data_IF_108517867970
#
_entry.id   IF_108517867970
#
_cell.length_a   1.000
_cell.length_b   1.000
_cell.length_c   1.000
_cell.angle_alpha   90.00
_cell.angle_beta   90.00
_cell.angle_gamma   90.00
#
_symmetry.space_group_name_H-M   'P 1'
#
loop_
_entity.id
_entity.type
_entity.pdbx_description
1 polymer ?
#
# COMPACT_ATOMS: atom_id res chain seq x y z
N UNK A 1 -18.79 -5.84 -20.95
CA UNK A 1 -18.78 -4.83 -19.92
C UNK A 1 -18.87 -3.53 -20.67
N UNK A 2 -20.12 -3.03 -19.52
CA UNK A 2 -20.28 -1.34 -19.45
C UNK A 2 -19.22 -0.34 -19.66
N UNK A 3 -18.97 0.56 -20.46
CA UNK A 3 -18.40 1.20 -20.12
C UNK A 3 -18.74 1.93 -18.55
N UNK A 4 -17.22 2.41 -17.56
CA UNK A 4 -17.38 3.32 -16.56
C UNK A 4 -17.69 4.44 -16.73
N UNK A 5 -18.71 5.40 -16.06
CA UNK A 5 -18.90 6.77 -16.37
C UNK A 5 -17.55 7.65 -15.84
N UNK A 6 -17.07 8.09 -16.94
CA UNK A 6 -15.52 8.83 -16.64
C UNK A 6 -15.87 10.01 -14.89
N UNK A 7 -17.07 10.45 -14.57
CA UNK A 7 -17.29 11.43 -13.71
C UNK A 7 -16.88 10.16 -12.15
N UNK A 8 -17.39 9.26 -12.56
CA UNK A 8 -17.68 8.43 -11.48
C UNK A 8 -16.23 7.63 -11.26
N UNK A 9 -15.15 7.19 -12.47
CA UNK A 9 -14.31 6.90 -12.31
C UNK A 9 -13.10 7.95 -11.69
N UNK A 10 -13.04 9.33 -11.67
CA UNK A 10 -12.25 10.07 -11.27
C UNK A 10 -12.61 10.20 -10.18
N UNK A 11 -13.83 10.36 -9.20
CA UNK A 11 -14.11 10.75 -8.43
C UNK A 11 -13.87 9.73 -7.36
N UNK A 12 -14.15 8.31 -7.43
CA UNK A 12 -13.57 7.21 -6.82
C UNK A 12 -11.94 7.02 -7.13
N UNK A 13 -11.44 7.25 -8.20
CA UNK A 13 -9.78 7.55 -8.28
C UNK A 13 -9.28 8.81 -7.06
N UNK A 14 -10.10 9.83 -7.26
CA UNK A 14 -9.00 10.86 -6.07
C UNK A 14 -9.47 10.47 -5.08
N UNK A 15 -10.89 9.95 -4.50
CA UNK A 15 -11.04 9.28 -3.22
C UNK A 15 -10.29 8.46 -2.68
N UNK A 16 -9.58 7.59 -3.34
CA UNK A 16 -8.61 6.40 -3.39
C UNK A 16 -6.97 6.97 -2.84
N UNK A 17 -7.08 8.09 -3.60
CA UNK A 17 -5.35 8.35 -3.85
C UNK A 17 -5.13 9.61 -2.40
N UNK A 18 -7.04 10.14 -2.17
CA UNK A 18 -6.98 11.12 -1.01
C UNK A 18 -6.46 10.60 0.13
N UNK A 19 -7.04 9.00 0.57
CA UNK A 19 -6.85 7.85 1.27
C UNK A 19 -5.26 7.76 1.77
N UNK A 20 -4.44 7.13 0.67
CA UNK A 20 -3.23 7.24 0.74
C UNK A 20 -2.45 8.41 1.27
N UNK A 21 -2.60 9.70 0.18
CA UNK A 21 -2.19 10.41 0.59
C UNK A 21 -2.42 11.40 2.47
N UNK A 22 -3.97 10.56 2.91
CA UNK A 22 -3.48 10.73 4.63
C UNK A 22 -2.87 9.82 5.02
N UNK A 23 -2.70 8.55 5.04
CA UNK A 23 -1.96 7.31 5.40
C UNK A 23 -0.53 8.19 5.69
N UNK A 24 -0.06 8.88 5.01
CA UNK A 24 1.13 9.24 4.18
C UNK A 24 1.33 10.05 5.75
N UNK A 25 0.38 11.49 5.74
CA UNK A 25 0.73 12.14 6.75
C UNK A 25 0.59 11.77 8.21
N UNK A 26 -0.41 10.71 8.38
CA UNK A 26 -0.31 9.67 9.37
C UNK A 26 1.17 9.22 9.89
N UNK A 27 1.59 8.67 8.79
CA UNK A 27 2.97 8.27 9.14
C UNK A 27 4.07 8.87 9.51
N UNK A 28 4.14 10.30 8.82
CA UNK A 28 4.74 11.81 9.47
C UNK A 28 5.16 12.02 10.77
N UNK A 29 3.22 11.82 11.31
CA UNK A 29 3.28 12.26 12.30
C UNK A 29 3.18 11.73 13.81
N UNK A 30 2.71 10.15 13.68
CA UNK A 30 3.19 9.15 14.44
C UNK A 30 4.58 8.60 14.23
N UNK A 31 5.33 8.38 13.42
CA UNK A 31 6.48 7.99 13.70
C UNK A 31 7.58 8.95 14.59
N UNK A 32 7.86 7.84 15.43
CA UNK A 32 9.35 8.29 16.48
C UNK A 32 10.71 8.67 15.47
N UNK A 33 10.72 7.62 14.10
CA UNK A 33 12.15 7.81 14.31
C UNK A 33 12.24 8.58 12.41
N UNK A 34 13.27 10.21 12.68
CA UNK A 34 13.42 10.56 11.73
C UNK A 34 13.60 9.87 10.06
N UNK A 35 13.70 8.66 9.89
CA UNK A 35 14.00 8.13 8.92
C UNK A 35 12.68 7.90 8.17
N UNK A 36 11.64 7.93 8.76
CA UNK A 36 10.14 7.72 8.34
C UNK A 36 9.65 9.38 8.39
N UNK A 37 9.54 9.78 9.47
CA UNK A 37 8.99 11.20 9.74
C UNK A 37 9.00 12.42 8.67
N UNK A 38 10.90 12.21 8.21
CA UNK A 38 11.52 13.52 7.64
C UNK A 38 12.55 12.53 6.24
N UNK A 39 12.77 11.78 6.30
CA UNK A 39 13.51 10.56 5.13
C UNK A 39 12.34 10.14 4.48
N UNK A 40 10.74 9.63 4.68
CA UNK A 40 10.25 8.78 3.87
C UNK A 40 10.18 7.95 3.01
N UNK A 41 10.99 7.20 4.33
CA UNK A 41 11.17 6.00 3.62
C UNK A 41 10.38 4.87 4.77
N UNK A 42 9.49 5.17 3.65
CA UNK A 42 8.17 4.44 3.79
C UNK A 42 7.05 4.43 2.46
N UNK A 43 5.91 3.74 2.80
CA UNK A 43 5.17 3.47 2.07
C UNK A 43 3.67 3.09 2.52
N UNK A 44 2.59 3.31 1.69
CA UNK A 44 1.26 2.26 1.93
C UNK A 44 0.47 2.75 1.25
N UNK A 45 -0.65 1.94 0.53
CA UNK A 45 -1.33 1.79 -0.35
C UNK A 45 -2.82 0.78 -0.13
N UNK A 46 -3.72 0.99 -0.79
CA UNK A 46 -4.58 -0.26 -1.19
C UNK A 46 -4.20 -0.99 -2.11
N UNK A 47 -4.53 -2.60 -2.16
CA UNK A 47 -4.16 -3.24 -2.76
C UNK A 47 -5.13 -4.18 -3.34
N UNK A 48 -5.79 -4.90 -4.61
CA UNK A 48 -6.48 -5.94 -4.64
C UNK A 48 -6.62 -6.98 -3.78
N UNK A 49 -7.51 -7.65 -3.79
CA UNK A 49 -7.71 -8.35 -2.45
C UNK A 49 -7.26 -9.84 -2.61
N UNK A 50 -7.24 -10.46 -3.66
CA UNK A 50 -7.26 -11.07 -4.73
C UNK A 50 -5.76 -11.62 -5.37
N UNK A 51 -5.54 -10.28 -6.41
CA UNK A 51 -3.91 -10.15 -6.84
C UNK A 51 -3.39 -9.40 -6.80
N UNK A 52 -3.54 -8.83 -5.47
CA UNK A 52 -2.52 -8.23 -4.98
C UNK A 52 -1.61 -6.87 -5.66
N UNK A 53 -2.27 -6.18 -6.69
CA UNK A 53 -2.41 -5.63 -7.80
C UNK A 53 -2.36 -3.96 -6.74
N UNK A 54 -1.65 -3.06 -7.04
CA UNK A 54 -1.79 -1.85 -6.25
C UNK A 54 -2.62 -1.22 -6.70
N UNK A 55 -3.48 -0.71 -6.21
CA UNK A 55 -5.00 0.48 -6.80
C UNK A 55 -4.65 1.89 -6.72
N UNK A 56 -4.05 1.91 -5.17
CA UNK A 56 -3.59 3.74 -4.77
C UNK A 56 -2.72 3.37 -3.96
N UNK A 57 -2.16 4.08 -3.98
CA UNK A 57 -0.78 4.07 -3.02
C UNK A 57 0.18 5.57 -2.79
N UNK A 58 0.60 5.89 -1.46
CA UNK A 58 1.32 7.25 -1.05
C UNK A 58 2.10 7.91 -2.08
N UNK A 59 1.76 8.97 -1.94
CA UNK A 59 2.95 10.27 -3.26
C UNK A 59 4.54 10.43 -2.51
N UNK A 60 4.44 10.17 -1.24
CA UNK A 60 6.08 10.89 -0.60
C UNK A 60 6.59 9.95 -0.39
N UNK A 61 6.70 8.39 0.06
CA UNK A 61 7.52 7.25 -0.15
C UNK A 61 8.79 7.20 -1.13
N UNK A 62 9.50 6.97 -0.51
CA UNK A 62 10.47 6.12 -1.67
C UNK A 62 9.91 5.60 -3.22
N UNK A 63 10.25 5.68 -4.57
CA UNK A 63 9.81 5.31 -5.21
C UNK A 63 10.24 4.03 -5.62
N UNK A 64 11.02 3.57 -4.67
CA UNK A 64 11.16 1.51 -4.65
C UNK A 64 10.36 1.14 -4.10
N UNK A 65 9.77 1.40 -3.16
CA UNK A 65 8.19 0.86 -2.64
C UNK A 65 7.06 0.97 -3.69
N UNK A 66 6.80 1.71 -4.83
CA UNK A 66 5.98 1.71 -5.45
C UNK A 66 5.98 0.41 -6.52
N UNK A 67 7.66 -0.34 -6.64
CA UNK A 67 7.89 -1.46 -7.19
C UNK A 67 7.45 -2.37 -6.51
N UNK A 68 7.86 -2.58 -5.05
CA UNK A 68 8.15 -3.70 -4.36
C UNK A 68 6.52 -4.24 -3.35
N UNK A 69 6.03 -3.42 -2.84
CA UNK A 69 5.06 -3.11 -2.32
C UNK A 69 3.98 -4.43 -2.30
N UNK A 70 3.53 -4.21 -3.85
CA UNK A 70 2.70 -5.32 -4.72
C UNK A 70 2.71 -6.90 -4.44
N UNK A 71 3.91 -7.10 -4.48
CA UNK A 71 4.56 -8.30 -3.95
C UNK A 71 4.66 -8.69 -2.87
N UNK A 72 4.69 -8.34 -2.06
CA UNK A 72 4.65 -8.28 -0.64
C UNK A 72 3.02 -8.58 -0.37
N UNK A 73 2.75 -7.53 -0.82
CA UNK A 73 0.81 -8.10 -0.68
C UNK A 73 0.58 -9.41 -1.17
N UNK A 74 0.79 -10.20 -2.57
CA UNK A 74 1.06 -10.70 -3.28
C UNK A 74 1.27 -12.08 -2.18
N UNK A 75 2.70 -11.69 -1.74
CA UNK A 75 3.22 -13.46 -0.69
C UNK A 75 2.27 -13.75 0.56
N UNK A 76 1.81 -12.44 1.06
CA UNK A 76 0.68 -12.49 2.17
C UNK A 76 -0.55 -13.27 1.57
N UNK A 77 -1.32 -13.33 0.78
CA UNK A 77 -1.78 -13.79 0.09
C UNK A 77 -1.70 -15.15 -0.44
N UNK A 78 -0.80 -15.47 -0.96
CA UNK A 78 -0.21 -16.80 -1.50
C UNK A 78 -0.45 -17.66 -0.06
N UNK A 79 0.10 -17.32 0.39
CA UNK A 79 1.09 -18.29 1.78
C UNK A 79 -0.91 -18.09 2.92
N UNK A 80 -1.84 -17.55 2.57
CA UNK A 80 -2.56 -17.75 4.03
C UNK A 80 -4.22 -18.14 2.69
N UNK A 81 -4.63 -19.19 3.74
CA UNK A 81 -5.89 -19.99 2.61
C UNK A 81 -6.98 -18.85 3.07
N UNK A 82 -7.21 -18.04 4.13
CA UNK A 82 -8.81 -17.23 4.31
C UNK A 82 -7.80 -15.95 5.14
N UNK A 83 -8.44 -14.88 4.45
CA UNK A 83 -7.78 -13.46 5.18
C UNK A 83 -9.23 -13.10 5.69
N UNK A 84 -9.48 -12.96 7.05
CA UNK A 84 -10.73 -12.43 7.56
C UNK A 84 -10.84 -10.99 8.34
N UNK A 85 -11.92 -10.19 8.74
CA UNK A 85 -11.72 -8.82 9.10
C UNK A 85 -11.04 -9.11 10.42
N UNK A 86 -10.09 -7.83 10.69
CA UNK A 86 -9.43 -7.60 11.56
C UNK A 86 -8.11 -8.36 11.58
N UNK A 87 -7.61 -9.06 10.84
CA UNK A 87 -6.23 -9.62 10.64
C UNK A 87 -5.48 -8.87 10.30
N UNK A 88 -4.51 -9.06 10.80
CA UNK A 88 -2.92 -8.09 10.72
C UNK A 88 -1.68 -9.15 9.83
N UNK A 89 -0.92 -8.87 8.93
CA UNK A 89 -0.24 -9.38 8.64
C UNK A 89 1.20 -8.81 9.18
N UNK A 90 2.56 -9.34 9.48
CA UNK A 90 3.87 -8.67 9.17
C UNK A 90 4.86 -9.25 8.43
N UNK A 91 5.53 -9.10 7.52
CA UNK A 91 6.40 -9.90 6.38
C UNK A 91 7.49 -8.85 7.04
N UNK A 92 8.86 -9.44 7.16
CA UNK A 92 10.52 -9.23 7.35
C UNK A 92 10.97 -9.87 6.36
N UNK A 93 10.69 -11.04 5.49
CA UNK A 93 11.06 -11.73 4.75
C UNK A 93 11.72 -10.71 3.44
N UNK A 94 12.92 -10.58 3.20
CA UNK A 94 13.37 -9.74 1.82
C UNK A 94 12.71 -10.82 0.91
N UNK A 95 12.90 -11.91 0.93
CA UNK A 95 12.46 -12.75 -0.30
C UNK A 95 10.93 -13.08 -0.68
N UNK A 96 10.10 -12.22 0.05
CA UNK A 96 8.72 -11.86 0.17
C UNK A 96 8.39 -10.99 -0.09
N UNK A 97 9.48 -9.96 -0.71
CA UNK A 97 9.02 -8.60 -1.29
C UNK A 97 9.38 -7.49 -0.75
N UNK A 98 10.13 -7.53 0.52
CA UNK A 98 11.35 -6.89 1.12
C UNK A 98 12.70 -6.21 0.23
N UNK A 99 13.06 -5.23 0.70
CA UNK A 99 14.52 -4.48 0.59
C UNK A 99 15.74 -5.17 1.08
N UNK A 100 15.35 -5.18 2.23
CA UNK A 100 16.58 -6.07 2.95
C UNK A 100 16.32 -5.86 4.33
N UNK A 101 17.14 -6.29 5.20
CA UNK A 101 16.51 -6.98 6.83
C UNK A 101 17.04 -5.42 7.46
#
# INVERSE_FOLDING_TARGET
MNAIDPVTLVVVQNGLQRVASEMDLTFERAAFSPVISEGFDRSDGIYHRDTGDVIAQGELGLPIFVGVMQFTTRAVIAQKREVVDGDVFLVNDPYCGGTHL
#
